data_IF_054508761610
#
_entry.id   IF_054508761610
#
_cell.length_a   1.000
_cell.length_b   1.000
_cell.length_c   1.000
_cell.angle_alpha   90.00
_cell.angle_beta   90.00
_cell.angle_gamma   90.00
#
_symmetry.space_group_name_H-M   'P 1'
#
loop_
_entity.id
_entity.type
_entity.pdbx_description
1 polymer ?
#
# COMPACT_ATOMS: atom_id res chain seq x y z
N UNK A 1 -4.86 -7.55 2.24
CA UNK A 1 -5.14 -8.28 3.38
C UNK A 1 -4.87 -9.81 3.16
N UNK A 2 -3.92 -10.02 2.31
CA UNK A 2 -3.83 -11.72 2.14
C UNK A 2 -2.14 -11.82 2.25
N UNK A 3 -1.45 -10.89 2.02
CA UNK A 3 0.51 -10.61 2.01
C UNK A 3 0.61 -9.50 3.02
N UNK A 4 1.98 -10.02 3.67
CA UNK A 4 2.56 -9.06 4.25
C UNK A 4 3.18 -8.33 3.78
N UNK A 5 2.95 -7.23 3.18
CA UNK A 5 3.75 -5.98 2.83
C UNK A 5 4.87 -5.34 4.13
N UNK A 6 6.06 -5.01 3.87
CA UNK A 6 6.74 -4.26 4.54
C UNK A 6 5.93 -2.71 4.18
N UNK A 7 5.80 -2.03 3.44
CA UNK A 7 5.45 -0.77 3.13
C UNK A 7 4.56 -0.54 1.75
N UNK A 8 3.79 0.00 1.48
CA UNK A 8 2.89 0.22 0.45
C UNK A 8 2.75 1.73 -0.14
N UNK A 9 3.07 1.85 -1.24
CA UNK A 9 3.05 3.09 -1.97
C UNK A 9 1.95 3.36 -2.67
N UNK A 10 0.64 3.71 -2.42
CA UNK A 10 -0.05 3.83 -3.61
C UNK A 10 -0.24 5.32 -4.24
N UNK A 11 -0.47 5.20 -5.51
CA UNK A 11 -0.60 6.46 -6.32
C UNK A 11 -1.85 7.01 -7.17
N UNK A 12 -2.22 8.01 -6.76
CA UNK A 12 -3.60 8.64 -7.44
C UNK A 12 -3.10 9.77 -7.89
N UNK A 13 -4.35 10.11 -9.06
CA UNK A 13 -4.05 11.14 -10.02
C UNK A 13 -4.48 13.06 -9.31
N UNK A 14 -5.15 13.21 -8.28
CA UNK A 14 -5.38 14.52 -7.70
C UNK A 14 -4.95 13.99 -6.21
N UNK A 15 -4.44 15.36 -5.44
CA UNK A 15 -4.29 15.72 -4.38
C UNK A 15 -5.61 15.16 -3.24
N UNK A 16 -7.16 15.56 -3.73
CA UNK A 16 -7.64 15.42 -3.11
C UNK A 16 -8.26 13.77 -3.25
N UNK A 17 -7.99 12.72 -4.02
CA UNK A 17 -7.74 11.53 -3.57
C UNK A 17 -6.57 11.09 -2.84
N UNK A 18 -5.57 11.33 -2.79
CA UNK A 18 -4.66 10.91 -1.68
C UNK A 18 -5.16 10.98 -0.23
N UNK A 19 -6.17 12.29 0.39
CA UNK A 19 -6.70 12.68 0.91
C UNK A 19 -8.21 11.32 1.43
N UNK A 20 -8.90 11.47 0.36
CA UNK A 20 -9.89 10.55 0.43
C UNK A 20 -9.96 9.32 0.73
N UNK A 21 -8.53 8.21 0.03
CA UNK A 21 -8.44 7.07 0.07
C UNK A 21 -7.54 6.97 1.96
N UNK A 22 -6.97 7.56 1.57
CA UNK A 22 -6.45 7.62 3.06
C UNK A 22 -7.51 7.66 4.36
N UNK A 23 -8.22 8.78 4.82
CA UNK A 23 -9.31 8.58 5.44
C UNK A 23 -10.35 7.08 5.09
N UNK A 24 -9.87 6.48 4.45
CA UNK A 24 -11.39 5.02 3.98
C UNK A 24 -10.37 4.22 4.27
N UNK A 25 -9.00 3.89 4.67
CA UNK A 25 -8.07 2.95 4.64
C UNK A 25 -8.22 3.31 6.36
N UNK A 26 -7.58 4.35 6.79
CA UNK A 26 -7.43 4.74 8.34
C UNK A 26 -8.86 4.25 9.11
N UNK A 27 -10.01 4.16 8.54
CA UNK A 27 -11.73 4.78 8.78
C UNK A 27 -11.17 2.33 9.33
N UNK A 28 -10.39 1.85 8.03
CA UNK A 28 -10.41 0.24 8.33
C UNK A 28 -9.67 -0.32 9.40
N UNK A 29 -8.95 0.73 9.92
CA UNK A 29 -7.69 0.47 11.25
C UNK A 29 -6.23 0.09 10.31
N UNK A 30 -5.95 0.72 8.85
CA UNK A 30 -4.48 0.53 8.47
C UNK A 30 -3.82 2.29 8.90
N UNK A 31 -2.43 1.99 9.28
CA UNK A 31 -1.81 3.23 9.63
C UNK A 31 -1.06 3.80 7.99
N UNK A 32 -1.85 4.06 7.65
CA UNK A 32 -1.99 5.34 6.49
C UNK A 32 -1.33 6.93 6.73
N UNK A 33 -0.85 7.68 5.17
CA UNK A 33 -0.83 8.96 5.55
C UNK A 33 -0.96 9.56 4.32
N UNK A 34 -1.79 10.72 3.91
CA UNK A 34 -1.85 11.28 2.45
C UNK A 34 -0.51 11.92 2.26
N UNK A 35 -0.07 12.01 0.73
CA UNK A 35 1.57 12.88 0.41
C UNK A 35 0.77 13.07 -1.11
N UNK A 36 0.86 14.95 -1.25
CA UNK A 36 0.13 15.50 -1.99
C UNK A 36 1.38 17.15 -1.98
N UNK A 37 1.00 17.61 -2.81
CA UNK A 37 1.95 19.03 -3.26
C UNK A 37 1.59 20.28 -2.09
N UNK A 38 0.14 20.05 -1.50
CA UNK A 38 -0.35 21.36 -0.49
C UNK A 38 0.08 20.85 0.91
N UNK A 39 1.63 19.82 1.13
CA UNK A 39 1.62 19.37 2.27
C UNK A 39 3.28 20.45 2.64
N UNK A 40 3.17 21.09 3.71
CA UNK A 40 4.67 21.59 4.22
C UNK A 40 5.49 20.88 4.09
N UNK A 41 6.76 20.87 3.53
CA UNK A 41 8.31 20.09 3.76
C UNK A 41 8.36 19.49 4.71
N UNK A 42 8.38 20.12 5.63
CA UNK A 42 8.55 19.59 7.23
C UNK A 42 7.38 18.28 7.04
N UNK A 43 6.13 18.61 6.85
CA UNK A 43 5.27 16.91 7.19
C UNK A 43 5.58 16.34 6.32
N UNK A 44 6.38 17.09 5.04
CA UNK A 44 6.50 15.33 3.73
C UNK A 44 7.65 14.89 4.62
N UNK A 45 8.67 15.34 4.63
CA UNK A 45 9.69 14.61 5.18
C UNK A 45 9.19 13.61 6.45
N UNK A 46 8.26 14.09 7.26
CA UNK A 46 8.16 13.59 8.83
C UNK A 46 7.55 12.37 8.49
N UNK A 47 6.46 12.47 7.25
CA UNK A 47 5.30 11.47 6.49
C UNK A 47 6.74 9.98 6.03
N UNK A 48 7.66 10.64 5.36
CA UNK A 48 8.58 9.53 4.76
C UNK A 48 9.51 8.91 5.62
N UNK A 49 10.21 9.83 6.91
CA UNK A 49 10.63 9.10 7.61
C UNK A 49 9.79 8.31 8.54
N UNK A 50 8.13 8.56 8.81
CA UNK A 50 7.52 7.40 9.24
C UNK A 50 7.16 6.10 8.37
N UNK A 51 7.09 6.43 7.15
CA UNK A 51 7.20 5.52 6.59
C UNK A 51 8.74 4.39 6.76
N UNK A 52 9.72 4.76 6.45
CA UNK A 52 11.03 4.59 6.56
C UNK A 52 11.27 4.05 8.07
N UNK A 53 10.91 3.86 9.10
CA UNK A 53 11.45 3.65 9.83
C UNK A 53 10.01 2.39 10.49
N UNK A 54 8.70 2.30 9.54
CA UNK A 54 8.12 1.33 10.18
C UNK A 54 6.34 1.93 10.58
N UNK A 55 6.74 2.96 11.20
CA UNK A 55 5.92 3.97 12.13
C UNK A 55 4.46 3.85 11.33
N UNK A 56 4.71 3.84 9.96
CA UNK A 56 3.80 3.89 8.63
C UNK A 56 3.39 2.99 7.83
N UNK A 57 2.40 2.15 7.28
CA UNK A 57 2.54 0.88 7.03
C UNK A 57 1.97 1.72 5.14
N UNK A 58 1.29 2.55 4.96
CA UNK A 58 0.87 3.35 3.64
C UNK A 58 1.15 4.77 3.44
N UNK A 59 1.14 4.95 2.32
CA UNK A 59 1.59 6.06 2.03
C UNK A 59 0.35 6.16 0.86
N UNK A 60 -0.30 7.25 0.81
CA UNK A 60 -1.17 7.68 -0.49
C UNK A 60 -0.70 9.40 -1.58
N UNK A 61 -0.42 8.89 -2.68
CA UNK A 61 0.46 9.81 -3.15
C UNK A 61 0.16 10.40 -4.62
N UNK A 62 -0.19 11.65 -4.91
CA UNK A 62 0.48 11.93 -6.79
C UNK A 62 1.95 11.72 -7.01
N UNK A 63 1.98 11.75 -8.11
CA UNK A 63 3.18 11.31 -8.63
C UNK A 63 4.89 12.94 -8.42
N UNK A 64 3.54 13.82 -8.20
CA UNK A 64 4.81 15.22 -7.86
C UNK A 64 5.51 14.74 -6.86
N UNK A 65 4.17 14.87 -5.37
CA UNK A 65 4.75 14.30 -4.06
C UNK A 65 5.47 13.27 -4.15
N UNK A 66 5.35 11.99 -4.72
CA UNK A 66 5.78 10.94 -4.32
C UNK A 66 7.86 11.13 -5.30
N UNK A 67 7.75 12.11 -6.13
CA UNK A 67 9.02 12.02 -6.24
C UNK A 67 9.99 12.14 -5.53
N UNK A 68 11.11 11.48 -5.52
CA UNK A 68 12.68 11.49 -4.48
C UNK A 68 12.20 10.52 -3.34
N UNK A 69 10.82 9.75 -3.55
CA UNK A 69 10.88 9.06 -2.35
C UNK A 69 11.54 7.92 -2.59
N UNK A 70 12.82 7.29 -1.56
CA UNK A 70 14.13 6.47 -1.35
C UNK A 70 13.58 5.81 -0.30
N UNK A 71 12.96 4.31 0.31
CA UNK A 71 12.65 3.68 0.93
C UNK A 71 12.50 2.86 0.60
N UNK A 72 13.48 1.51 1.31
CA UNK A 72 13.85 0.40 0.69
C UNK A 72 12.86 -0.59 1.25
N UNK A 73 11.95 -0.27 1.96
CA UNK A 73 11.13 -1.07 2.83
C UNK A 73 9.95 -0.95 1.94
N UNK A 74 9.17 -0.36 0.92
CA UNK A 74 8.62 -0.40 0.09
C UNK A 74 8.70 -1.51 -0.57
N UNK A 75 7.59 -2.18 -0.52
CA UNK A 75 7.71 -3.53 -0.77
C UNK A 75 6.34 -3.83 -2.60
N UNK A 76 5.25 -3.08 -1.51
CA UNK A 76 4.18 -3.29 -2.90
C UNK A 76 3.94 -1.87 -3.11
N UNK A 77 3.95 -1.60 -4.66
CA UNK A 77 3.27 -0.34 -4.99
C UNK A 77 1.87 -0.85 -6.05
N UNK A 78 0.93 0.10 -5.23
CA UNK A 78 -0.53 0.02 -6.27
C UNK A 78 -0.80 1.94 -7.03
N UNK A 79 -1.08 1.22 -8.35
CA UNK A 79 -1.43 2.38 -9.40
C UNK A 79 -2.72 2.01 -9.16
N UNK A 80 -3.30 2.84 -8.29
CA UNK A 80 -5.07 3.31 -8.20
C UNK A 80 -5.52 3.80 -9.22
N UNK A 81 -4.79 4.81 -9.79
CA UNK A 81 -5.04 5.69 -11.13
C UNK A 81 -4.40 5.29 -12.28
N UNK A 82 -4.51 4.74 -13.51
CA UNK A 82 -3.53 4.26 -14.47
C UNK A 82 -2.69 5.69 -14.73
N UNK A 83 -1.55 5.74 -15.16
CA UNK A 83 -0.68 6.84 -15.18
C UNK A 83 -0.93 7.34 -16.75
N UNK A 84 -0.57 8.68 -17.11
CA UNK A 84 -0.83 9.29 -18.34
C UNK A 84 0.45 8.73 -19.64
N UNK A 85 1.45 8.44 -18.98
CA UNK A 85 2.43 7.73 -19.87
C UNK A 85 3.53 6.36 -19.36
N UNK A 86 4.01 5.69 -20.28
CA UNK A 86 4.81 4.75 -19.68
C UNK A 86 6.10 4.86 -19.01
N UNK A 87 6.77 6.33 -18.88
CA UNK A 87 7.73 7.07 -18.04
C UNK A 87 7.15 7.01 -16.91
N UNK A 88 5.90 7.69 -16.49
CA UNK A 88 4.99 7.48 -15.10
C UNK A 88 5.28 6.31 -14.76
N UNK A 89 4.80 5.13 -15.34
CA UNK A 89 4.39 3.73 -14.81
C UNK A 89 5.57 3.80 -14.41
N UNK A 90 6.71 3.63 -15.16
CA UNK A 90 8.34 2.79 -14.85
C UNK A 90 8.32 3.63 -13.38
N UNK A 91 8.36 4.55 -13.52
CA UNK A 91 8.79 6.05 -11.99
C UNK A 91 8.50 5.60 -10.75
N UNK A 92 6.68 5.02 -11.03
CA UNK A 92 6.25 4.27 -9.99
C UNK A 92 6.29 3.21 -9.44
N UNK A 93 6.60 1.97 -10.04
CA UNK A 93 7.20 1.02 -9.48
C UNK A 93 8.63 0.88 -9.39
N UNK A 94 9.05 1.65 -9.85
CA UNK A 94 10.28 1.75 -9.51
C UNK A 94 10.82 2.23 -7.76
N UNK A 95 9.95 2.27 -7.19
CA UNK A 95 9.85 2.74 -6.00
C UNK A 95 9.52 1.74 -5.24
N UNK A 96 9.60 0.56 -5.61
CA UNK A 96 9.44 -0.74 -4.91
C UNK A 96 10.72 -2.14 -5.78
N UNK A 97 11.16 -2.77 -5.18
CA UNK A 97 12.25 -3.87 -5.70
C UNK A 97 13.75 -3.15 -5.37
N UNK A 98 13.70 -2.21 -4.53
CA UNK A 98 14.90 -1.59 -4.30
C UNK A 98 16.08 -2.34 -3.30
N UNK A 99 17.49 -2.53 -3.27
CA UNK A 99 18.50 -3.20 -2.04
C UNK A 99 18.61 -4.40 -2.66
N UNK A 100 18.23 -5.19 -3.84
CA UNK A 100 17.67 -6.00 -4.11
C UNK A 100 16.73 -6.91 -3.31
N UNK A 101 16.15 -6.38 -3.12
CA UNK A 101 14.64 -6.89 -2.95
C UNK A 101 13.53 -7.08 -3.50
N UNK A 102 12.81 -8.07 -3.73
CA UNK A 102 11.94 -8.10 -4.85
C UNK A 102 10.73 -7.07 -4.47
N UNK A 103 9.65 -6.22 -5.26
CA UNK A 103 8.88 -5.80 -5.11
C UNK A 103 7.54 -5.74 -6.26
N UNK A 104 6.50 -5.55 -5.92
CA UNK A 104 5.27 -6.19 -5.99
C UNK A 104 4.86 -4.62 -7.05
N UNK A 105 3.60 -4.92 -7.66
CA UNK A 105 3.17 -3.53 -8.90
C UNK A 105 1.92 -4.12 -8.54
N UNK A 106 0.94 -3.20 -8.50
CA UNK A 106 -0.54 -3.41 -8.61
C UNK A 106 -1.26 -2.34 -9.78
N UNK A 107 -1.70 -2.74 -11.16
CA UNK A 107 -2.13 -1.69 -11.53
C UNK A 107 -3.81 -1.73 -11.49
N UNK A 108 -4.70 -0.59 -11.13
CA UNK A 108 -6.33 -0.88 -11.23
C UNK A 108 -6.60 -0.01 -13.05
N UNK A 109 -7.12 -0.67 -13.49
CA UNK A 109 -7.50 -0.26 -14.49
C UNK A 109 -8.98 -0.36 -15.11
N UNK A 110 -9.63 0.83 -15.76
CA UNK A 110 -10.48 0.44 -16.15
C UNK A 110 -10.96 -0.08 -17.74
N UNK A 111 -12.17 -0.82 -18.03
CA UNK A 111 -12.23 -1.21 -19.66
C UNK A 111 -11.53 -0.76 -20.59
N UNK A 112 -11.91 1.07 -20.16
CA UNK A 112 -11.72 2.14 -21.73
C UNK A 112 -9.99 2.55 -21.20
N UNK A 113 -9.13 1.98 -20.39
CA UNK A 113 -8.14 2.21 -20.27
C UNK A 113 -7.07 1.22 -20.62
N UNK A 114 -7.75 0.11 -21.05
CA UNK A 114 -7.17 -1.57 -21.61
C UNK A 114 -6.23 -0.82 -22.84
N UNK A 115 -6.21 0.47 -23.58
CA UNK A 115 -5.36 0.65 -24.63
C UNK A 115 -4.36 1.18 -24.19
N UNK A 116 -3.87 2.12 -22.98
CA UNK A 116 -2.70 2.29 -21.96
C UNK A 116 -2.40 1.12 -21.38
N UNK A 117 -2.74 0.10 -21.12
CA UNK A 117 -1.81 -1.07 -20.44
C UNK A 117 -1.27 -1.92 -21.54
N UNK A 118 -1.89 -2.05 -22.79
CA UNK A 118 -1.43 -2.41 -24.14
C UNK A 118 0.10 -1.65 -24.19
N UNK A 119 0.19 -0.31 -24.34
CA UNK A 119 0.88 0.55 -24.45
C UNK A 119 2.41 0.48 -23.09
N UNK A 120 1.77 -0.13 -22.30
CA UNK A 120 2.63 0.08 -20.88
C UNK A 120 3.30 -1.43 -21.06
N UNK A 121 2.77 -2.57 -21.01
CA UNK A 121 3.24 -4.08 -21.59
C UNK A 121 4.31 -4.19 -22.84
N UNK A 122 4.10 -2.94 -24.01
CA UNK A 122 4.68 -2.54 -24.89
C UNK A 122 6.16 -2.27 -24.69
N UNK A 123 5.98 -1.42 -24.05
CA UNK A 123 7.42 -0.21 -23.37
C UNK A 123 8.10 -0.45 -22.49
N UNK A 124 7.48 -1.85 -21.40
CA UNK A 124 8.12 -2.34 -20.43
C UNK A 124 8.74 -4.06 -20.78
N UNK A 125 8.35 -4.45 -22.05
CA UNK A 125 8.26 -5.55 -22.47
C UNK A 125 7.80 -7.09 -22.04
N UNK A 126 6.79 -6.43 -20.51
CA UNK A 126 6.53 -7.47 -19.89
C UNK A 126 4.76 -7.34 -19.86
N UNK A 127 4.28 -8.86 -19.81
CA UNK A 127 3.06 -8.64 -19.71
C UNK A 127 2.63 -8.56 -18.52
N UNK A 128 1.20 -7.58 -18.03
CA UNK A 128 1.09 -7.78 -16.71
C UNK A 128 -0.28 -8.48 -16.23
N UNK A 129 -0.29 -9.45 -15.85
CA UNK A 129 -0.77 -10.51 -15.39
C UNK A 129 -1.98 -9.64 -14.56
N UNK A 130 -2.98 -10.79 -15.06
CA UNK A 130 -4.75 -10.10 -14.48
C UNK A 130 -4.61 -10.63 -12.90
N UNK A 131 -4.68 -9.93 -12.24
CA UNK A 131 -5.10 -10.58 -10.47
C UNK A 131 -6.03 -10.58 -10.38
N UNK A 132 -7.17 -11.86 -10.11
CA UNK A 132 -8.47 -12.15 -9.68
C UNK A 132 -8.47 -11.50 -8.36
N UNK A 133 -9.26 -10.54 -7.59
CA UNK A 133 -9.89 -10.31 -6.80
C UNK A 133 -10.12 -11.41 -6.03
N UNK A 134 -10.27 -11.74 -4.53
CA UNK A 134 -10.31 -12.47 -3.70
C UNK A 134 -12.00 -11.91 -3.08
N UNK A 135 -12.45 -13.05 -2.74
CA UNK A 135 -13.68 -13.13 -2.85
C UNK A 135 -14.00 -12.60 -1.25
N UNK A 136 -15.38 -12.34 -0.85
CA UNK A 136 -15.55 -11.81 0.48
C UNK A 136 -15.26 -12.92 1.44
N UNK A 137 -15.43 -14.43 0.73
CA UNK A 137 -15.40 -15.47 1.50
C UNK A 137 -14.02 -15.70 1.83
N UNK A 138 -12.98 -15.44 0.67
CA UNK A 138 -11.51 -15.99 1.31
C UNK A 138 -11.04 -15.06 2.19
N UNK A 139 -11.25 -13.24 1.89
CA UNK A 139 -11.06 -12.24 2.58
C UNK A 139 -11.46 -12.41 4.31
N UNK A 140 -12.54 -13.20 4.00
CA UNK A 140 -13.14 -13.70 5.53
C UNK A 140 -12.05 -14.55 6.51
N UNK A 141 -11.70 -15.67 5.55
CA UNK A 141 -11.64 -16.98 6.03
C UNK A 141 -9.94 -16.41 6.32
N UNK A 142 -8.75 -15.78 5.90
CA UNK A 142 -7.74 -15.51 6.33
C UNK A 142 -7.76 -14.14 7.27
N UNK A 143 -8.99 -13.30 7.61
CA UNK A 143 -8.83 -12.56 8.86
C UNK A 143 -9.21 -13.47 9.86
N UNK A 144 -9.61 -14.35 10.08
CA UNK A 144 -10.36 -15.43 11.11
C UNK A 144 -8.96 -16.25 11.21
N UNK A 145 -8.30 -16.59 10.27
CA UNK A 145 -6.69 -17.40 10.64
C UNK A 145 -5.80 -16.46 11.28
N UNK A 146 -5.70 -15.57 10.67
CA UNK A 146 -4.51 -14.44 11.16
C UNK A 146 -5.16 -14.31 12.46
N UNK A 147 -6.20 -13.63 12.91
CA UNK A 147 -6.81 -13.34 14.24
C UNK A 147 -6.64 -14.43 14.82
N UNK A 148 -7.20 -16.32 15.13
CA UNK A 148 -6.45 -17.55 15.41
C UNK A 148 -4.84 -17.24 16.31
N UNK A 149 -4.45 -17.35 14.93
CA UNK A 149 -2.85 -17.15 15.25
C UNK A 149 -2.43 -15.77 16.34
N UNK A 150 -2.80 -14.82 15.87
CA UNK A 150 -2.67 -13.64 16.62
C UNK A 150 -3.03 -14.11 18.67
N UNK A 151 -4.32 -14.94 18.54
CA UNK A 151 -4.78 -15.51 19.96
C UNK A 151 -3.73 -16.23 20.85
N UNK A 152 -3.25 -17.48 19.63
CA UNK A 152 -2.27 -18.57 20.21
C UNK A 152 -0.77 -17.88 20.30
N UNK A 153 -0.56 -17.39 19.51
CA UNK A 153 0.85 -15.97 20.55
C UNK A 153 0.51 -15.49 21.49
N UNK A 154 -0.37 -14.80 21.88
CA UNK A 154 -1.01 -14.02 23.19
C UNK A 154 -1.00 -15.38 24.25
N UNK A 155 -1.81 -16.55 23.96
CA UNK A 155 -1.88 -17.61 24.90
C UNK A 155 -0.33 -18.47 25.14
N UNK A 156 0.91 -18.21 24.10
CA UNK A 156 2.04 -18.44 24.36
C UNK A 156 2.99 -17.98 24.98
N UNK A 157 3.03 -16.94 25.15
CA UNK A 157 3.75 -15.52 25.91
C UNK A 157 3.10 -15.62 27.36
N UNK A 158 1.93 -16.05 27.43
CA UNK A 158 1.30 -15.82 29.08
C UNK A 158 1.21 -14.50 29.45
N UNK A 159 0.55 -13.98 28.59
CA UNK A 159 0.15 -12.26 28.59
C UNK A 159 -1.21 -12.02 29.08
N UNK A 160 -2.00 -13.79 29.13
CA UNK A 160 -3.19 -13.42 29.75
C UNK A 160 -3.99 -12.66 31.01
N UNK A 161 -2.51 -12.32 31.44
CA UNK A 161 -3.45 -11.46 32.82
C UNK A 161 -3.63 -10.13 32.81
N UNK A 162 -3.45 -9.53 31.69
CA UNK A 162 -3.21 -8.21 31.01
C UNK A 162 -4.49 -8.17 30.41
N UNK A 163 -5.06 -9.01 30.24
CA UNK A 163 -6.94 -9.04 29.03
C UNK A 163 -7.83 -9.54 30.39
N UNK A 164 -7.48 -9.87 31.36
CA UNK A 164 -9.00 -10.46 32.21
C UNK A 164 -9.31 -9.31 32.98
N UNK A 165 -8.46 -8.37 33.00
CA UNK A 165 -9.58 -6.55 34.01
C UNK A 165 -10.33 -6.28 32.35
N UNK A 166 -9.78 -6.74 31.18
CA UNK A 166 -10.36 -5.80 30.50
C UNK A 166 -11.98 -6.85 29.90
N UNK A 167 -12.08 -8.05 30.21
CA UNK A 167 -13.35 -8.57 30.20
C UNK A 167 -13.62 -9.11 31.58
N UNK A 168 -13.50 -8.73 32.42
CA UNK A 168 -14.24 -8.72 33.49
C UNK A 168 -14.79 -7.35 33.96
N UNK A 169 -14.55 -5.99 33.30
CA UNK A 169 -15.17 -4.69 33.23
C UNK A 169 -16.43 -4.40 32.37
#
# INVERSE_FOLDING_TARGET
>A
EGEDFDGVLIFVRTKQNTTEIAEKLESRGFNVAPLNGDLAQSMRERTINRLKMGKLDIVVATDVAARGIDVDRISLVVNYDIPYDTESYVHRIGRTGRAGRSGNAILFITPREKRMLKTIEKATRQPIEVMEMPTAEVISAKRVTAFKEKIRSVIATGELDKFKELVES
#
